data_IF_359841681286
#
_entry.id   IF_359841681286
#
_cell.length_a   1.000
_cell.length_b   1.000
_cell.length_c   1.000
_cell.angle_alpha   90.00
_cell.angle_beta   90.00
_cell.angle_gamma   90.00
#
_symmetry.space_group_name_H-M   'P 1'
#
loop_
_entity.id
_entity.type
_entity.pdbx_description
1 polymer ?
#
# COMPACT_ATOMS: atom_id res chain seq x y z
N UNK A 1 9.48 -1.15 -17.50
CA UNK A 1 10.78 -0.07 -17.25
C UNK A 1 11.67 0.05 -16.37
N UNK A 2 12.93 -0.09 -16.30
CA UNK A 2 13.88 -0.73 -15.60
C UNK A 2 14.49 0.39 -15.38
N UNK A 3 14.34 0.76 -13.97
CA UNK A 3 15.15 2.44 -13.96
C UNK A 3 16.65 2.11 -14.18
N UNK A 4 17.55 3.26 -14.59
CA UNK A 4 18.79 3.66 -15.01
C UNK A 4 19.65 3.29 -14.34
N UNK A 5 21.11 2.35 -13.90
CA UNK A 5 21.55 1.95 -13.39
C UNK A 5 22.25 3.63 -12.27
N UNK A 6 22.18 4.70 -12.67
CA UNK A 6 22.77 5.78 -12.21
C UNK A 6 21.75 6.12 -11.01
N UNK A 7 20.55 6.14 -11.31
CA UNK A 7 19.34 7.10 -11.00
C UNK A 7 18.89 5.53 -9.46
N UNK A 8 19.38 4.81 -9.66
CA UNK A 8 18.89 3.41 -9.09
C UNK A 8 18.99 3.59 -7.47
N UNK A 9 18.09 3.10 -6.80
CA UNK A 9 18.06 3.58 -5.34
C UNK A 9 18.26 2.11 -4.83
N UNK A 10 19.21 1.95 -4.60
CA UNK A 10 19.61 0.27 -3.78
C UNK A 10 19.27 0.74 -2.25
N UNK A 11 18.84 -0.77 -1.90
CA UNK A 11 17.97 -1.74 -0.33
C UNK A 11 18.75 -2.39 0.27
N UNK A 12 19.58 -2.40 1.06
CA UNK A 12 20.25 -3.42 2.08
C UNK A 12 21.70 -2.73 1.04
N UNK A 13 22.63 -3.13 1.99
CA UNK A 13 24.51 -2.82 1.37
C UNK A 13 25.01 -4.19 1.45
N UNK A 14 24.68 -5.61 1.88
CA UNK A 14 25.08 -6.59 2.15
C UNK A 14 25.12 -7.45 0.94
N UNK A 15 26.00 -7.19 -0.11
CA UNK A 15 26.47 -7.77 -1.01
C UNK A 15 26.15 -10.13 -0.97
N UNK A 16 26.11 -9.89 0.38
CA UNK A 16 26.18 -11.44 0.61
C UNK A 16 24.53 -12.41 0.87
N UNK A 17 23.65 -11.18 0.93
CA UNK A 17 22.59 -11.60 1.27
C UNK A 17 22.01 -12.92 0.09
N UNK A 18 21.87 -13.95 0.50
CA UNK A 18 21.31 -14.66 -0.45
C UNK A 18 19.59 -14.80 -0.62
N UNK A 19 18.82 -13.83 0.45
CA UNK A 19 17.47 -13.52 0.61
C UNK A 19 17.00 -12.06 1.11
N UNK A 20 15.56 -11.76 0.34
CA UNK A 20 15.37 -10.56 1.00
C UNK A 20 15.05 -10.43 2.79
N UNK A 21 15.99 -9.52 3.08
CA UNK A 21 16.03 -9.14 4.61
C UNK A 21 15.01 -8.11 4.91
N UNK A 22 13.85 -8.02 5.86
CA UNK A 22 13.05 -6.78 5.91
C UNK A 22 13.82 -6.05 6.74
N UNK A 23 13.80 -4.75 6.53
CA UNK A 23 14.41 -3.51 7.53
C UNK A 23 13.56 -3.49 8.69
N UNK A 24 14.00 -3.35 10.00
CA UNK A 24 13.28 -2.89 10.67
C UNK A 24 13.03 -1.32 10.70
N UNK A 25 11.65 -0.81 11.17
CA UNK A 25 11.31 0.46 11.51
C UNK A 25 12.64 0.97 12.85
N UNK A 26 13.06 2.37 12.40
CA UNK A 26 13.98 2.79 13.66
C UNK A 26 13.40 2.97 15.02
N UNK A 27 13.73 2.42 15.86
CA UNK A 27 13.28 2.53 17.27
C UNK A 27 12.16 3.36 17.93
N UNK A 28 13.04 4.59 17.08
CA UNK A 28 12.58 6.16 17.94
C UNK A 28 11.53 6.35 16.87
N UNK A 29 10.79 6.16 15.57
CA UNK A 29 9.81 6.14 14.59
C UNK A 29 8.76 5.34 15.03
N UNK A 30 8.71 4.13 16.29
CA UNK A 30 8.01 3.10 16.57
C UNK A 30 6.65 3.71 17.29
N UNK A 31 7.07 4.13 18.01
CA UNK A 31 6.02 4.77 19.16
C UNK A 31 5.24 5.78 18.59
N UNK A 32 5.43 6.15 17.31
CA UNK A 32 4.33 7.55 16.66
C UNK A 32 3.58 6.84 16.26
N UNK A 33 2.34 7.43 15.94
CA UNK A 33 1.21 6.54 15.82
C UNK A 33 0.32 7.09 14.73
N UNK A 34 0.59 8.77 14.33
CA UNK A 34 0.03 9.32 13.65
C UNK A 34 0.80 10.38 13.33
N UNK A 35 0.44 11.11 11.56
CA UNK A 35 0.94 12.47 11.56
C UNK A 35 0.83 13.24 12.42
N UNK A 36 -0.50 13.38 13.33
CA UNK A 36 -0.37 14.71 14.42
C UNK A 36 0.38 14.23 14.85
N UNK A 37 0.70 13.40 15.64
CA UNK A 37 2.03 12.79 16.56
C UNK A 37 3.34 12.91 16.30
N UNK A 38 3.58 13.03 14.73
CA UNK A 38 4.61 13.29 13.90
C UNK A 38 4.58 14.96 14.44
N UNK A 39 3.83 15.71 13.67
CA UNK A 39 3.60 17.32 13.76
C UNK A 39 4.52 17.84 15.35
N UNK A 40 3.84 17.38 16.35
CA UNK A 40 4.18 18.18 17.67
C UNK A 40 5.81 17.42 18.10
N UNK A 41 6.64 16.29 16.90
CA UNK A 41 7.90 16.23 17.23
C UNK A 41 8.89 17.39 17.54
N UNK A 42 9.67 17.14 18.13
CA UNK A 42 11.20 18.43 18.06
C UNK A 42 11.40 18.89 17.00
N UNK A 43 11.92 19.36 15.89
CA UNK A 43 12.10 19.87 14.76
C UNK A 43 13.19 19.44 14.40
N UNK A 44 14.47 19.08 15.41
CA UNK A 44 15.55 18.35 15.17
C UNK A 44 15.68 16.82 15.27
N UNK A 45 14.27 16.31 15.78
CA UNK A 45 13.99 14.65 15.47
C UNK A 45 13.54 14.89 14.83
N UNK A 46 12.30 15.94 13.97
CA UNK A 46 11.94 15.73 12.62
C UNK A 46 12.86 16.13 11.27
N UNK A 47 13.75 16.68 11.71
CA UNK A 47 14.88 16.99 10.79
C UNK A 47 15.67 15.33 10.34
N UNK A 48 15.70 14.60 11.33
CA UNK A 48 16.66 13.75 11.38
C UNK A 48 15.55 12.10 10.74
N UNK A 49 14.55 12.67 11.10
CA UNK A 49 13.85 11.26 10.06
C UNK A 49 12.82 11.38 9.15
N UNK A 50 12.93 12.92 8.59
CA UNK A 50 12.19 13.29 7.44
C UNK A 50 12.86 12.47 6.22
N UNK A 51 14.53 12.56 6.12
CA UNK A 51 14.89 11.97 4.91
C UNK A 51 14.62 10.31 4.70
N UNK A 52 14.27 9.57 5.73
CA UNK A 52 13.97 8.39 5.66
C UNK A 52 12.45 8.56 5.46
N UNK A 53 11.99 8.90 5.75
CA UNK A 53 10.41 9.07 5.70
C UNK A 53 10.03 9.45 3.91
N UNK A 54 10.95 10.33 3.42
CA UNK A 54 11.03 10.55 2.31
C UNK A 54 11.76 9.62 1.38
N UNK A 55 12.99 9.01 1.73
CA UNK A 55 13.53 7.89 0.74
C UNK A 55 12.57 6.66 0.84
N UNK A 56 11.41 6.08 2.01
CA UNK A 56 10.29 5.26 1.60
C UNK A 56 9.33 5.52 1.11
N UNK A 57 8.67 6.42 0.52
CA UNK A 57 7.95 7.20 -0.20
C UNK A 57 8.59 7.05 -2.03
N UNK A 58 10.01 6.95 -1.82
CA UNK A 58 10.78 6.92 -2.97
C UNK A 58 11.15 5.32 -3.47
N UNK A 59 10.98 4.68 -2.71
CA UNK A 59 11.42 3.86 -2.74
C UNK A 59 9.78 2.39 -3.23
N UNK A 60 8.75 3.23 -2.26
CA UNK A 60 7.45 2.60 -2.84
C UNK A 60 7.31 3.16 -4.00
N UNK A 61 7.47 4.39 -4.77
CA UNK A 61 7.35 4.84 -5.93
C UNK A 61 7.70 4.57 -6.88
N UNK A 62 9.39 4.08 -6.81
CA UNK A 62 10.24 3.88 -8.00
C UNK A 62 10.87 2.29 -8.29
N UNK A 63 10.27 1.82 -6.81
CA UNK A 63 10.75 0.52 -6.46
C UNK A 63 12.77 0.72 -6.10
N UNK A 64 13.41 -0.41 -6.11
CA UNK A 64 14.44 -0.87 -5.74
C UNK A 64 15.35 -1.85 -6.60
N UNK A 65 16.59 -1.36 -6.31
CA UNK A 65 17.35 -2.52 -6.33
C UNK A 65 17.96 -3.49 -5.47
N UNK A 66 18.09 -4.72 -4.94
CA UNK A 66 18.47 -5.19 -4.21
C UNK A 66 19.51 -6.66 -4.94
N UNK A 67 20.14 -7.15 -4.22
CA UNK A 67 21.06 -8.22 -3.87
C UNK A 67 20.60 -9.19 -3.29
N UNK A 68 20.33 -10.55 -4.72
CA UNK A 68 19.82 -11.91 -4.50
C UNK A 68 20.78 -12.71 -4.56
N UNK A 69 21.29 -13.65 -4.11
CA UNK A 69 22.51 -14.64 -4.76
C UNK A 69 23.25 -14.04 -5.39
N UNK A 70 24.34 -13.10 -5.09
CA UNK A 70 24.85 -11.85 -5.32
C UNK A 70 24.58 -11.13 -7.13
N UNK A 71 23.42 -11.62 -7.42
CA UNK A 71 22.61 -10.75 -8.65
C UNK A 71 22.37 -9.98 -8.33
N UNK A 72 22.73 -8.83 -8.79
CA UNK A 72 21.18 -7.54 -8.96
C UNK A 72 20.27 -7.25 -9.31
N UNK A 73 18.98 -7.42 -8.27
CA UNK A 73 17.44 -7.75 -8.88
C UNK A 73 17.20 -6.46 -8.78
N UNK A 74 16.01 -6.25 -9.99
CA UNK A 74 15.36 -4.97 -9.45
C UNK A 74 13.74 -5.26 -9.58
N UNK A 75 13.43 -4.61 -7.92
CA UNK A 75 11.96 -5.12 -7.57
C UNK A 75 11.05 -4.03 -7.60
N UNK A 76 9.81 -3.60 -8.30
CA UNK A 76 8.87 -2.86 -8.13
C UNK A 76 8.67 -2.11 -7.33
N UNK A 77 8.41 -0.69 -7.28
CA UNK A 77 7.51 -0.19 -5.86
C UNK A 77 6.79 -0.90 -4.95
N UNK A 78 5.48 -1.64 -5.67
CA UNK A 78 4.61 -2.43 -5.52
C UNK A 78 5.18 -3.52 -4.57
N UNK A 79 6.44 -4.32 -5.14
CA UNK A 79 6.59 -5.43 -4.64
C UNK A 79 7.37 -5.45 -3.62
N UNK A 80 8.14 -4.43 -3.36
CA UNK A 80 8.88 -3.21 -2.41
C UNK A 80 8.11 -3.27 -0.96
N UNK A 81 6.90 -2.57 -1.44
CA UNK A 81 6.22 -2.33 -0.22
C UNK A 81 5.44 -3.60 0.21
N UNK A 82 4.79 -4.99 -0.89
CA UNK A 82 4.45 -5.81 -0.05
C UNK A 82 5.62 -6.24 0.86
N UNK A 83 6.75 -6.43 0.24
CA UNK A 83 7.83 -7.52 1.10
C UNK A 83 8.48 -6.35 2.83
N UNK A 84 8.50 -4.99 2.52
CA UNK A 84 8.93 -4.42 3.09
C UNK A 84 7.72 -4.12 4.59
N UNK A 85 6.52 -3.59 4.04
CA UNK A 85 5.08 -3.24 5.33
C UNK A 85 4.32 -3.68 5.07
N UNK A 86 4.04 -4.82 4.34
CA UNK A 86 2.46 -5.73 4.57
C UNK A 86 3.20 -6.76 5.07
N UNK A 87 2.24 -6.66 6.93
CA UNK A 87 2.50 -8.01 7.52
C UNK A 87 1.32 -8.69 7.02
N UNK A 88 1.35 -10.14 6.66
CA UNK A 88 0.00 -10.87 6.35
C UNK A 88 -0.09 -11.53 7.67
N UNK A 89 -1.46 -11.55 7.24
CA UNK A 89 -2.51 -11.97 8.79
C UNK A 89 -1.91 -11.28 10.28
N UNK A 90 -1.42 -10.10 9.95
CA UNK A 90 -1.08 -9.82 11.34
C UNK A 90 -0.42 -10.34 12.26
N UNK A 91 0.38 -11.30 11.62
CA UNK A 91 1.75 -11.99 12.03
C UNK A 91 3.11 -12.28 11.62
N UNK A 92 3.10 -11.92 9.89
CA UNK A 92 4.51 -11.73 9.31
C UNK A 92 4.68 -11.78 8.04
N UNK A 93 6.02 -11.06 7.25
CA UNK A 93 6.52 -10.60 6.73
C UNK A 93 6.67 -11.59 5.50
N UNK A 94 6.13 -11.66 4.41
CA UNK A 94 6.37 -12.22 3.12
C UNK A 94 8.13 -12.39 2.91
N UNK A 95 8.11 -13.16 2.64
CA UNK A 95 9.91 -13.54 1.61
C UNK A 95 9.63 -13.28 0.29
N UNK A 96 11.16 -13.12 -0.20
CA UNK A 96 10.90 -12.75 -1.75
C UNK A 96 10.80 -14.06 -2.74
N UNK A 97 9.58 -13.89 -3.54
CA UNK A 97 9.43 -15.29 -4.62
C UNK A 97 10.10 -14.60 -5.90
N UNK A 98 10.51 -15.05 -6.81
CA UNK A 98 10.65 -14.82 -8.00
C UNK A 98 9.60 -14.89 -8.85
N UNK A 99 8.78 -15.45 -8.85
CA UNK A 99 7.64 -15.57 -9.78
C UNK A 99 6.38 -14.27 -9.21
N UNK A 100 6.46 -13.88 -7.91
CA UNK A 100 5.98 -12.33 -7.96
C UNK A 100 6.44 -11.09 -8.27
N UNK A 101 7.75 -11.64 -8.26
CA UNK A 101 8.47 -10.55 -8.80
C UNK A 101 8.24 -9.90 -10.70
N UNK A 102 7.91 -11.00 -11.30
CA UNK A 102 7.38 -11.60 -12.62
C UNK A 102 5.99 -10.74 -12.64
N UNK A 103 5.01 -10.89 -11.75
CA UNK A 103 3.65 -10.68 -11.92
C UNK A 103 3.54 -9.32 -11.72
N UNK A 104 4.27 -8.63 -10.65
CA UNK A 104 4.43 -7.27 -10.14
C UNK A 104 5.46 -6.34 -11.28
N UNK A 105 5.75 -6.46 -11.99
CA UNK A 105 6.59 -6.46 -13.02
C UNK A 105 5.66 -6.15 -14.22
N UNK A 106 5.07 -7.57 -14.85
CA UNK A 106 3.84 -7.62 -15.64
C UNK A 106 2.95 -6.35 -16.01
N UNK A 107 2.43 -6.35 -13.87
CA UNK A 107 1.44 -5.47 -13.55
C UNK A 107 1.98 -4.04 -14.04
N UNK A 108 2.67 -3.60 -13.43
CA UNK A 108 3.25 -2.39 -13.64
C UNK A 108 3.52 -2.01 -15.30
N UNK A 109 4.18 -2.57 -16.28
CA UNK A 109 4.01 -2.58 -17.52
C UNK A 109 2.85 -2.55 -18.12
N UNK A 110 1.35 -3.32 -17.29
CA UNK A 110 0.04 -3.11 -17.49
C UNK A 110 -0.31 -1.82 -17.50
N UNK A 111 0.00 -0.91 -16.16
CA UNK A 111 -0.34 0.37 -16.26
C UNK A 111 -0.40 1.39 -17.16
N UNK A 112 0.88 1.48 -17.55
CA UNK A 112 1.64 2.33 -18.67
C UNK A 112 0.90 2.11 -20.09
N UNK A 113 0.61 0.91 -20.16
CA UNK A 113 0.24 0.66 -22.03
C UNK A 113 -1.51 1.08 -21.78
N UNK A 114 -1.18 2.15 -22.45
CA UNK A 114 -3.13 2.61 -22.56
C UNK A 114 -3.85 1.37 -23.13
N UNK A 115 -3.46 0.25 -24.15
CA UNK A 115 -4.06 -0.78 -24.85
C UNK A 115 -4.74 -1.85 -23.56
N UNK A 116 -4.24 -1.70 -22.58
CA UNK A 116 -4.10 -2.55 -21.08
C UNK A 116 -5.53 -2.37 -20.46
N UNK A 117 -6.93 -2.69 -20.78
CA UNK A 117 -7.79 -2.50 -19.80
C UNK A 117 -7.85 -3.52 -18.58
N UNK A 118 -7.23 -4.94 -18.24
CA UNK A 118 -6.85 -5.33 -17.32
C UNK A 118 -6.04 -6.48 -17.38
N UNK A 119 -5.77 -7.09 -16.24
CA UNK A 119 -5.35 -8.36 -16.58
C UNK A 119 -6.07 -9.65 -16.01
N UNK A 120 -5.89 -10.77 -16.70
CA UNK A 120 -6.51 -12.01 -15.89
C UNK A 120 -5.18 -12.95 -15.57
N UNK A 121 -5.17 -13.34 -14.38
CA UNK A 121 -4.32 -14.32 -13.85
C UNK A 121 -4.68 -15.80 -13.46
N UNK A 122 -4.19 -16.54 -14.12
CA UNK A 122 -4.49 -18.20 -14.02
C UNK A 122 -3.36 -18.48 -12.71
N UNK A 123 -4.09 -18.69 -11.58
CA UNK A 123 -2.65 -19.50 -10.60
C UNK A 123 -3.62 -20.37 -9.95
N UNK A 124 -2.39 -21.09 -9.75
CA UNK A 124 -2.72 -22.39 -8.50
C UNK A 124 -2.71 -21.88 -6.73
N UNK A 125 -3.80 -23.01 -6.25
CA UNK A 125 -3.84 -22.42 -5.55
C UNK A 125 -2.96 -22.42 -4.18
N UNK A 126 -3.03 -21.28 -3.54
CA UNK A 126 -1.88 -21.10 -2.20
C UNK A 126 -0.50 -20.45 -2.55
N UNK A 127 -0.86 -19.67 -4.11
CA UNK A 127 0.32 -19.02 -4.26
C UNK A 127 0.55 -17.46 -3.71
N UNK A 128 -0.17 -17.36 -2.56
CA UNK A 128 0.08 -16.19 -2.30
C UNK A 128 -0.82 -14.77 -3.57
N UNK A 129 -1.37 -15.55 -4.45
CA UNK A 129 -2.07 -14.19 -5.22
C UNK A 129 -2.78 -13.26 -4.63
N UNK A 130 -3.42 -13.51 -3.92
CA UNK A 130 -4.78 -12.53 -2.78
C UNK A 130 -3.61 -11.48 -2.08
N UNK A 131 -2.45 -11.99 -1.64
CA UNK A 131 -2.04 -11.16 -0.59
C UNK A 131 -1.56 -9.86 -1.75
N UNK A 132 -1.03 -10.54 -3.13
CA UNK A 132 -0.38 -9.50 -4.06
C UNK A 132 -1.19 -8.08 -4.55
N UNK A 133 -2.46 -9.40 -4.61
CA UNK A 133 -3.95 -8.15 -5.55
C UNK A 133 -4.18 -7.08 -3.84
N UNK A 134 -3.89 -7.36 -2.73
CA UNK A 134 -4.86 -6.77 -1.38
C UNK A 134 -2.90 -5.83 -1.56
N UNK A 135 -1.98 -5.99 -1.61
CA UNK A 135 -0.69 -5.03 -1.76
C UNK A 135 -0.88 -4.21 -2.24
N UNK A 136 -1.22 -4.36 -4.07
CA UNK A 136 -1.08 -3.87 -4.67
C UNK A 136 -2.49 -2.77 -4.67
N UNK A 137 -3.65 -2.90 -4.29
CA UNK A 137 -4.57 -2.29 -3.89
C UNK A 137 -4.76 -1.22 -2.59
N UNK A 138 -3.91 -1.58 -1.47
CA UNK A 138 -3.36 -0.91 -0.43
C UNK A 138 -2.08 0.09 -0.93
N UNK A 139 -1.17 -0.18 -2.43
CA UNK A 139 -0.59 0.67 -2.66
C UNK A 139 -0.44 2.21 -3.31
N UNK A 140 -1.82 1.32 -4.15
CA UNK A 140 -2.75 2.39 -4.61
C UNK A 140 -3.39 3.31 -3.95
N UNK A 141 -4.43 2.85 -2.99
CA UNK A 141 -5.54 3.52 -2.29
C UNK A 141 -5.15 4.10 -0.96
N UNK A 142 -3.38 4.01 -0.76
CA UNK A 142 -2.72 4.84 -0.22
C UNK A 142 -1.82 5.87 -0.23
N UNK A 143 -1.92 6.14 -1.59
CA UNK A 143 -0.89 7.29 -2.50
C UNK A 143 -1.96 8.18 -3.60
N UNK A 144 -3.00 7.45 -3.90
CA UNK A 144 -3.66 8.03 -5.49
C UNK A 144 -4.66 8.90 -4.75
N UNK A 145 -4.78 10.15 -5.38
CA UNK A 145 -6.31 10.96 -4.98
C UNK A 145 -7.21 10.12 -6.12
N UNK A 146 -8.92 10.65 -5.35
CA UNK A 146 -9.70 10.39 -6.14
C UNK A 146 -10.28 9.24 -6.91
N UNK A 147 -9.40 7.81 -6.14
CA UNK A 147 -9.79 6.83 -6.62
C UNK A 147 -11.23 5.47 -5.81
N UNK A 148 -11.46 4.95 -6.66
CA UNK A 148 -12.98 4.37 -6.36
C UNK A 148 -11.65 3.02 -6.60
N UNK A 149 -11.75 1.73 -5.26
CA UNK A 149 -10.39 0.59 -5.42
C UNK A 149 -11.88 -0.58 -5.14
N UNK A 150 -12.17 -1.63 -5.73
CA UNK A 150 -13.36 -2.11 -5.64
C UNK A 150 -13.14 -4.07 -5.16
N UNK A 151 -13.37 -4.67 -4.23
CA UNK A 151 -13.41 -5.57 -4.49
C UNK A 151 -14.89 -6.87 -4.41
N UNK A 152 -14.74 -7.82 -5.50
CA UNK A 152 -16.01 -8.58 -5.67
C UNK A 152 -15.10 -10.31 -5.18
N UNK A 153 -15.79 -10.90 -4.77
CA UNK A 153 -15.59 -12.29 -4.33
C UNK A 153 -16.84 -13.33 -4.71
N UNK A 154 -16.50 -14.29 -5.11
CA UNK A 154 -17.27 -15.44 -4.89
C UNK A 154 -19.17 -14.94 -4.06
N UNK A 155 -18.75 -14.54 -3.35
CA UNK A 155 -19.90 -13.89 -2.43
C UNK A 155 -19.64 -12.96 -2.29
N UNK A 156 -20.39 -11.79 -1.73
CA UNK A 156 -20.11 -10.58 -0.80
C UNK A 156 -19.75 -10.93 0.80
N UNK A 157 -20.08 -12.04 1.51
CA UNK A 157 -19.68 -12.61 2.74
C UNK A 157 -17.96 -12.63 2.20
N UNK A 158 -17.74 -13.54 1.56
CA UNK A 158 -16.44 -13.98 1.40
C UNK A 158 -15.44 -12.56 0.58
N UNK A 159 -15.90 -11.81 0.17
CA UNK A 159 -15.29 -10.46 -0.52
C UNK A 159 -15.38 -9.88 0.67
N UNK A 160 -16.27 -9.45 1.77
CA UNK A 160 -16.48 -8.58 3.36
C UNK A 160 -15.06 -9.19 4.10
N UNK A 161 -15.21 -10.66 4.88
CA UNK A 161 -14.83 -10.85 5.87
C UNK A 161 -13.57 -12.30 5.30
N UNK A 162 -13.19 -12.65 4.15
CA UNK A 162 -11.82 -13.07 3.83
C UNK A 162 -10.58 -12.10 3.39
N UNK A 163 -11.37 -11.28 2.74
CA UNK A 163 -10.88 -10.37 1.53
C UNK A 163 -10.68 -8.81 2.62
N UNK A 164 -11.57 -8.38 2.57
CA UNK A 164 -11.54 -6.54 2.87
C UNK A 164 -11.79 -6.84 4.40
N UNK A 165 -11.78 -7.40 5.15
CA UNK A 165 -11.43 -7.79 7.41
C UNK A 165 -10.21 -8.00 7.10
N UNK A 166 -10.24 -9.43 6.85
CA UNK A 166 -8.71 -10.47 7.05
C UNK A 166 -7.83 -9.87 6.52
N UNK A 167 -7.61 -9.01 5.64
CA UNK A 167 -6.48 -8.80 4.42
C UNK A 167 -6.22 -7.63 4.13
N UNK A 168 -6.97 -6.62 3.46
CA UNK A 168 -7.15 -5.08 3.58
C UNK A 168 -7.41 -4.35 5.15
N UNK A 169 -7.96 -4.52 5.66
CA UNK A 169 -7.88 -3.67 6.92
C UNK A 169 -6.92 -4.54 7.70
N UNK A 170 -7.01 -5.36 7.91
CA UNK A 170 -5.86 -6.13 8.94
C UNK A 170 -4.47 -5.80 7.88
N UNK A 171 -4.07 -5.90 7.21
CA UNK A 171 -2.69 -5.42 6.62
C UNK A 171 -2.44 -3.97 6.85
N UNK A 172 -3.17 -2.82 6.60
CA UNK A 172 -3.25 -1.52 6.76
C UNK A 172 -3.11 -1.22 7.82
N UNK A 173 -3.61 -1.75 8.90
CA UNK A 173 -3.36 -1.36 10.20
C UNK A 173 -1.80 -1.03 10.78
N UNK A 174 -1.20 -1.96 10.50
CA UNK A 174 0.20 -2.30 10.76
C UNK A 174 1.18 -1.58 10.28
N UNK A 175 0.72 -0.42 9.16
CA UNK A 175 1.48 0.33 8.65
C UNK A 175 1.99 1.32 9.15
N UNK A 176 3.49 1.53 8.95
CA UNK A 176 3.77 2.71 9.40
C UNK A 176 3.26 4.29 9.87
N UNK A 177 2.99 5.21 10.65
CA UNK A 177 2.41 6.68 10.69
C UNK A 177 2.23 6.93 9.28
N UNK A 178 3.72 7.18 8.56
CA UNK A 178 3.38 7.63 7.42
C UNK A 178 2.90 7.21 6.29
N UNK A 179 2.88 5.91 5.96
CA UNK A 179 1.79 5.62 5.49
C UNK A 179 0.22 5.55 5.66
N UNK A 180 -0.49 6.00 6.78
CA UNK A 180 -1.65 6.20 6.45
C UNK A 180 -1.92 7.47 6.66
N UNK A 181 -3.11 7.60 5.49
CA UNK A 181 -3.60 9.09 4.66
C UNK A 181 -4.62 9.22 5.90
N UNK A 182 -5.20 10.37 6.18
CA UNK A 182 -6.26 11.07 6.87
C UNK A 182 -7.47 9.81 6.53
N UNK A 183 -8.13 9.32 7.57
CA UNK A 183 -9.15 8.42 7.19
C UNK A 183 -10.36 8.68 7.60
N UNK A 184 -11.84 8.30 7.11
CA UNK A 184 -12.73 8.89 7.73
C UNK A 184 -13.26 7.72 8.34
N UNK A 185 -14.16 7.54 9.91
CA UNK A 185 -14.64 6.71 10.29
C UNK A 185 -13.67 5.71 10.95
N UNK A 186 -13.89 4.45 11.62
CA UNK A 186 -13.90 3.18 12.00
C UNK A 186 -12.24 2.96 11.80
N UNK A 187 -11.30 3.00 12.85
CA UNK A 187 -10.12 2.15 12.63
C UNK A 187 -10.32 0.91 12.52
N UNK A 188 -11.51 0.35 12.46
CA UNK A 188 -12.20 -1.03 12.30
C UNK A 188 -12.96 -1.15 10.62
N UNK A 189 -13.03 -0.79 9.95
CA UNK A 189 -13.81 -0.15 8.79
C UNK A 189 -15.06 -2.11 8.45
N UNK A 190 -16.37 -2.01 8.14
CA UNK A 190 -16.69 -3.22 7.36
C UNK A 190 -17.12 -2.94 6.11
N UNK A 191 -17.49 -2.14 5.96
CA UNK A 191 -17.95 -1.71 4.57
C UNK A 191 -16.59 -0.97 3.38
N UNK A 192 -16.25 -0.25 4.12
CA UNK A 192 -14.97 0.57 3.09
C UNK A 192 -14.15 1.29 3.89
N UNK A 193 -13.02 1.49 3.56
CA UNK A 193 -11.84 2.46 4.32
C UNK A 193 -11.68 3.65 3.33
N UNK A 194 -11.83 4.30 3.83
CA UNK A 194 -12.35 5.95 3.67
C UNK A 194 -11.14 6.93 4.02
N UNK A 195 -10.10 7.64 2.67
CA UNK A 195 -9.13 7.83 2.98
C UNK A 195 -9.78 9.40 2.61
N UNK A 196 -10.64 10.39 3.21
CA UNK A 196 -11.20 11.06 3.40
C UNK A 196 -11.33 11.67 4.45
N UNK A 197 -11.30 13.59 4.88
CA UNK A 197 -11.49 14.17 5.64
C UNK A 197 -13.01 13.66 6.32
N UNK A 198 -12.58 13.48 7.27
CA UNK A 198 -13.75 13.32 8.51
C UNK A 198 -14.91 14.23 8.58
N UNK A 199 -16.37 14.14 8.46
CA UNK A 199 -17.54 15.38 8.18
C UNK A 199 -17.52 15.64 9.59
N UNK A 200 -16.80 17.06 9.37
CA UNK A 200 -17.07 17.70 10.98
C UNK A 200 -18.42 18.08 11.31
N UNK A 201 -19.05 17.83 12.31
CA UNK A 201 -20.14 18.42 12.65
C UNK A 201 -20.11 20.10 13.04
N UNK A 202 -20.63 21.12 12.05
CA UNK A 202 -20.67 22.27 11.54
C UNK A 202 -21.40 22.57 12.92
N UNK A 203 -20.77 23.42 13.64
CA UNK A 203 -20.65 23.71 15.22
C UNK A 203 -20.48 25.73 14.68
N UNK A 204 -21.32 26.53 15.34
CA UNK A 204 -21.45 27.76 14.83
C UNK A 204 -20.08 28.65 15.02
N UNK A 205 -18.92 27.83 15.56
CA UNK A 205 -17.82 28.34 16.03
C UNK A 205 -16.37 27.91 15.32
N UNK A 206 -17.04 26.29 14.23
CA UNK A 206 -15.79 25.87 13.38
C UNK A 206 -16.01 26.60 12.01
N UNK A 207 -14.97 28.02 11.83
CA UNK A 207 -15.00 28.00 10.46
C UNK A 207 -14.54 26.95 9.40
N UNK A 208 -15.05 26.57 8.14
CA UNK A 208 -14.66 25.34 7.70
C UNK A 208 -13.06 25.55 7.34
N UNK A 209 -12.36 24.30 7.87
CA UNK A 209 -11.30 24.25 7.78
C UNK A 209 -10.56 23.73 6.66
N UNK A 210 -9.62 24.24 5.87
CA UNK A 210 -9.28 24.29 4.32
C UNK A 210 -9.22 23.11 4.05
N UNK A 211 -10.01 22.79 2.37
CA UNK A 211 -10.43 21.94 1.69
C UNK A 211 -9.10 21.50 1.09
N UNK A 212 -8.18 20.10 1.31
CA UNK A 212 -7.91 19.39 0.51
C UNK A 212 -6.40 18.68 0.56
N UNK A 213 -6.20 18.72 2.20
CA UNK A 213 -5.17 17.57 1.97
C UNK A 213 -5.05 15.91 2.08
N UNK A 214 -6.39 15.39 2.03
CA UNK A 214 -6.91 13.66 2.16
C UNK A 214 -6.94 13.62 0.78
N UNK A 215 -7.06 12.03 0.83
CA UNK A 215 -6.66 11.48 -0.87
C UNK A 215 -8.38 11.52 -1.41
N UNK A 216 -9.33 11.54 -1.06
CA UNK A 216 -10.39 11.60 -1.19
C UNK A 216 -10.59 10.20 -2.02
N UNK A 217 -9.77 8.87 -1.29
CA UNK A 217 -9.83 7.56 -2.16
C UNK A 217 -10.60 6.75 -1.35
N UNK A 218 -10.97 5.61 -2.01
CA UNK A 218 -12.25 4.78 -1.05
C UNK A 218 -11.70 3.25 -1.51
N UNK A 219 -11.79 2.50 -0.64
CA UNK A 219 -11.60 0.90 -1.25
C UNK A 219 -12.75 0.29 -0.28
N UNK A 220 -13.03 -0.26 -1.07
CA UNK A 220 -14.36 -1.21 -0.66
C UNK A 220 -14.90 -2.54 -0.86
N UNK A 221 -16.11 -2.73 -0.73
CA UNK A 221 -16.14 -4.12 -1.36
C UNK A 221 -17.66 -4.32 -1.38
N UNK A 222 -18.23 -4.93 -2.84
CA UNK A 222 -19.11 -5.70 -3.35
C UNK A 222 -19.55 -6.76 -3.41
N UNK A 223 -20.91 -6.91 -3.15
CA UNK A 223 -21.10 -8.43 -3.88
C UNK A 223 -21.45 -8.80 -5.23
N UNK A 224 -21.15 -9.77 -5.89
CA UNK A 224 -20.84 -10.56 -7.26
C UNK A 224 -21.88 -10.36 -7.78
N UNK A 225 -22.80 -9.54 -8.38
CA UNK A 225 -24.30 -9.19 -9.32
C UNK A 225 -23.88 -8.39 -10.11
N UNK A 226 -24.62 -8.53 -11.66
CA UNK A 226 -24.39 -7.68 -13.05
C UNK A 226 -23.79 -6.03 -12.88
N UNK A 227 -24.40 -5.66 -11.66
CA UNK A 227 -24.27 -3.81 -11.87
C UNK A 227 -23.77 -3.38 -10.67
N UNK A 228 -23.04 -4.76 -9.81
CA UNK A 228 -21.93 -4.13 -8.84
C UNK A 228 -21.57 -2.91 -9.06
N UNK A 229 -20.76 -2.20 -9.84
CA UNK A 229 -20.25 -1.35 -9.75
C UNK A 229 -20.29 -0.94 -10.92
N UNK A 230 -22.02 -0.52 -11.29
CA UNK A 230 -22.34 0.31 -13.00
C UNK A 230 -22.44 1.59 -12.07
N UNK A 231 -22.00 2.79 -13.04
CA UNK A 231 -21.71 4.17 -12.77
C UNK A 231 -20.49 4.52 -11.72
N UNK A 232 -19.66 3.55 -11.14
CA UNK A 232 -18.58 4.13 -10.63
C UNK A 232 -17.26 3.88 -11.52
N UNK A 233 -16.43 5.00 -11.48
CA UNK A 233 -15.59 4.40 -12.03
C UNK A 233 -14.36 4.07 -11.28
N UNK A 234 -14.27 2.81 -11.86
CA UNK A 234 -13.22 1.92 -11.03
C UNK A 234 -12.08 2.48 -11.27
N UNK A 235 -10.73 2.15 -11.21
CA UNK A 235 -9.47 2.22 -11.56
C UNK A 235 -8.48 1.17 -11.08
#
# INVERSE_FOLDING_TARGET
VEANDEDALFFGEDQSEQYWKRQELPSSLKGIKSMDEWSEQPSNFRKTYSSYIEQEFERRNQGVWIYLNGEKTYITGTHYFMLQWIKIDGSFYGDYLAFQRKLFIHAEACKVDPRCVGQLFTKCRRSGYTNMAVATLLAEGTMVQDKVLGIMSKTGSDARDNVFMKKVVSMYRHFPFFFKPIQDGSTNPRVELAFREPARKITKNNKVGGVGEALNTIINWKNTVNNAYDGERLY
#
